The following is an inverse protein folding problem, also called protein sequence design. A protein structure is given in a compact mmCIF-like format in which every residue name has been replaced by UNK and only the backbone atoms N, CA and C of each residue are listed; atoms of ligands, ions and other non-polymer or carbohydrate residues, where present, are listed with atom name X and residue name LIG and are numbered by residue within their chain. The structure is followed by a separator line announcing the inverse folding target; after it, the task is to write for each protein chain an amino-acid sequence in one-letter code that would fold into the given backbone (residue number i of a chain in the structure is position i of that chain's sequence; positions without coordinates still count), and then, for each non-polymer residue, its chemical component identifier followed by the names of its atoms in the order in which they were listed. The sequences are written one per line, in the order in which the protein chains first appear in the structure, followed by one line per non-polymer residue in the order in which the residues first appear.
data_IF_140163732267
#
_entry.id   IF_140163732267
#
_cell.length_a   1.000
_cell.length_b   1.000
_cell.length_c   1.000
_cell.angle_alpha   90.00
_cell.angle_beta   90.00
_cell.angle_gamma   90.00
#
_symmetry.space_group_name_H-M   'P 1'
#
loop_
_entity.id
_entity.type
_entity.pdbx_description
1 polymer ?
#
# COMPACT_ATOMS: atom_id res chain seq x y z
N UNK A 1 13.34 8.82 14.96
CA UNK A 1 11.95 8.50 14.47
C UNK A 1 12.08 6.74 14.18
N UNK A 2 10.84 6.24 15.09
CA UNK A 2 11.12 4.71 14.48
C UNK A 2 10.32 4.36 13.41
N UNK A 3 11.16 3.79 12.57
CA UNK A 3 10.71 3.99 11.05
C UNK A 3 9.05 3.27 11.14
N UNK A 4 8.32 2.67 11.81
CA UNK A 4 7.02 2.11 12.48
C UNK A 4 6.31 3.47 13.20
N UNK A 5 6.59 4.54 13.77
CA UNK A 5 5.78 5.43 14.24
C UNK A 5 5.98 6.36 12.58
N UNK A 6 6.97 6.61 11.83
CA UNK A 6 7.02 7.55 10.51
C UNK A 6 6.27 7.11 9.66
N UNK A 7 5.89 5.30 9.59
CA UNK A 7 4.66 4.70 8.72
C UNK A 7 3.20 5.02 9.39
N UNK A 8 3.61 5.04 10.58
CA UNK A 8 2.08 5.33 11.23
C UNK A 8 1.28 6.84 11.21
N UNK A 9 2.35 7.52 11.59
CA UNK A 9 2.18 9.00 11.44
C UNK A 9 1.31 9.73 10.20
N UNK A 10 2.07 8.78 8.94
CA UNK A 10 1.91 9.21 7.60
C UNK A 10 0.15 8.77 7.16
N UNK A 11 -0.09 7.76 7.94
CA UNK A 11 -1.47 7.04 7.66
C UNK A 11 -3.34 8.14 7.44
N UNK A 12 -2.58 8.85 7.59
CA UNK A 12 -3.17 10.55 7.80
C UNK A 12 -3.90 10.69 6.08
N UNK A 13 -2.81 11.07 6.14
CA UNK A 13 -2.37 11.11 4.61
C UNK A 13 -3.21 10.50 3.46
N UNK A 14 -3.03 9.22 3.73
CA UNK A 14 -3.99 8.26 3.04
C UNK A 14 -5.80 8.57 3.34
N UNK A 15 -5.84 8.81 4.32
CA UNK A 15 -7.55 9.19 4.44
C UNK A 15 -8.00 10.31 3.51
N UNK A 16 -6.95 11.08 3.51
CA UNK A 16 -7.41 12.11 2.55
C UNK A 16 -7.51 11.94 1.52
N UNK A 17 -6.30 11.21 0.86
CA UNK A 17 -5.96 11.37 -0.45
C UNK A 17 -6.99 10.16 -1.30
N UNK A 18 -7.55 9.14 -0.05
CA UNK A 18 -8.56 7.85 -0.41
C UNK A 18 -10.22 8.67 -0.27
N UNK A 19 -10.19 9.78 0.29
CA UNK A 19 -11.37 10.07 0.42
C UNK A 19 -12.01 11.16 -0.69
N UNK A 20 -10.75 11.89 -1.05
CA UNK A 20 -10.47 12.60 -2.64
C UNK A 20 -11.47 12.05 -4.12
N UNK A 21 -10.41 10.62 -3.91
CA UNK A 21 -10.12 10.05 -4.95
C UNK A 21 -11.98 9.32 -5.24
N UNK A 22 -12.34 8.77 -3.96
CA UNK A 22 -13.67 8.12 -3.79
C UNK A 22 -14.56 9.28 -4.66
N UNK A 23 -14.52 10.47 -3.58
CA UNK A 23 -15.38 11.77 -4.01
C UNK A 23 -15.21 11.79 -5.74
N UNK A 24 -14.28 12.04 -6.52
CA UNK A 24 -13.55 12.15 -7.78
C UNK A 24 -14.24 11.66 -8.20
N UNK A 25 -14.23 10.45 -7.99
CA UNK A 25 -15.12 8.91 -8.73
C UNK A 25 -16.73 9.43 -8.81
N UNK A 26 -17.92 9.60 -7.58
CA UNK A 26 -18.45 9.39 -7.34
C UNK A 26 -19.31 10.61 -8.13
N UNK A 27 -18.78 11.64 -8.03
CA UNK A 27 -19.36 13.10 -8.15
C UNK A 27 -19.48 13.22 -9.80
N UNK A 28 -18.48 12.36 -10.43
CA UNK A 28 -18.61 13.03 -11.82
C UNK A 28 -19.18 12.35 -13.33
N UNK A 29 -20.35 12.59 -13.69
CA UNK A 29 -20.75 11.49 -14.69
C UNK A 29 -20.34 11.35 -16.01
N UNK A 30 -19.39 12.55 -16.01
CA UNK A 30 -19.23 12.55 -17.70
C UNK A 30 -17.76 12.26 -18.18
N UNK A 31 -16.79 12.84 -18.04
CA UNK A 31 -15.83 12.65 -18.80
C UNK A 31 -14.16 11.78 -18.20
N UNK A 32 -14.31 10.96 -18.12
CA UNK A 32 -13.93 9.32 -18.59
C UNK A 32 -12.17 9.62 -18.25
N UNK A 33 -11.26 9.31 -19.37
CA UNK A 33 -9.47 9.39 -18.73
C UNK A 33 -8.91 10.35 -17.73
N UNK A 34 -9.45 11.78 -18.13
CA UNK A 34 -8.70 12.48 -17.82
C UNK A 34 -9.17 12.71 -15.62
N UNK A 35 -10.24 12.10 -15.89
CA UNK A 35 -10.76 12.12 -14.31
C UNK A 35 -9.49 11.81 -13.21
N UNK A 36 -9.82 9.86 -13.67
CA UNK A 36 -8.44 9.37 -13.18
C UNK A 36 -6.61 9.95 -13.00
N UNK A 37 -6.75 10.18 -14.02
CA UNK A 37 -4.92 10.70 -13.97
C UNK A 37 -5.23 12.40 -13.00
N UNK A 38 -5.92 12.84 -12.91
CA UNK A 38 -6.36 14.02 -11.96
C UNK A 38 -6.75 13.54 -10.59
N UNK A 39 -7.19 12.52 -9.81
CA UNK A 39 -7.10 11.93 -9.26
C UNK A 39 -5.92 11.47 -8.56
N UNK A 40 -5.44 10.49 -9.42
CA UNK A 40 -3.87 10.02 -9.48
C UNK A 40 -2.78 11.50 -8.87
N UNK A 41 -2.64 12.31 -9.73
CA UNK A 41 -2.26 13.61 -9.46
C UNK A 41 -2.31 14.27 -8.69
N UNK A 42 -3.61 14.67 -7.73
CA UNK A 42 -3.96 14.93 -6.84
C UNK A 42 -2.91 13.64 -5.28
N UNK A 43 -3.61 12.89 -5.47
CA UNK A 43 -3.19 11.91 -4.36
C UNK A 43 -2.32 11.98 -4.61
N UNK A 44 -1.06 11.97 -5.40
CA UNK A 44 0.78 12.25 -5.47
C UNK A 44 1.11 13.34 -4.22
N UNK A 45 0.42 14.53 -4.78
CA UNK A 45 0.45 16.02 -4.34
C UNK A 45 0.43 15.47 -2.55
N UNK A 46 -0.98 15.06 -2.34
CA UNK A 46 -0.41 14.79 -0.90
C UNK A 46 0.07 13.49 -0.28
N UNK A 47 0.79 12.14 -0.83
CA UNK A 47 1.67 11.89 -0.27
C UNK A 47 2.93 12.30 -0.19
N UNK A 48 3.46 13.18 -1.58
CA UNK A 48 4.79 13.79 -1.65
C UNK A 48 4.56 14.60 -0.55
N UNK A 49 3.61 15.69 -0.05
CA UNK A 49 3.79 16.95 1.15
C UNK A 49 3.74 16.15 2.32
N UNK A 50 3.38 14.83 2.78
CA UNK A 50 3.59 13.99 3.92
C UNK A 50 4.88 13.57 3.89
N UNK A 51 5.49 12.88 3.06
CA UNK A 51 6.49 11.93 3.35
C UNK A 51 7.71 12.66 2.81
N UNK A 52 7.97 13.98 2.06
CA UNK A 52 8.84 14.74 1.71
C UNK A 52 9.88 14.39 0.35
N UNK A 53 9.49 13.30 -0.26
CA UNK A 53 10.11 12.45 -1.44
C UNK A 53 9.29 12.18 -2.64
N UNK A 54 9.81 12.02 -3.37
CA UNK A 54 8.51 11.71 -5.03
C UNK A 54 7.58 10.66 -4.72
N UNK A 55 6.33 10.96 -4.81
CA UNK A 55 5.53 9.46 -4.82
C UNK A 55 4.63 9.96 -6.38
N UNK A 56 4.00 8.44 -6.71
CA UNK A 56 3.71 7.98 -8.58
C UNK A 56 2.39 7.72 -7.97
N UNK A 57 1.47 7.95 -8.71
CA UNK A 57 0.19 6.96 -8.63
C UNK A 57 -0.28 6.71 -10.07
N UNK A 58 -0.17 5.43 -10.55
CA UNK A 58 -0.43 5.29 -11.73
C UNK A 58 -1.58 4.85 -11.90
N UNK A 59 -2.55 4.97 -13.17
CA UNK A 59 -3.79 4.34 -13.17
C UNK A 59 -3.83 3.54 -14.92
N UNK A 60 -3.96 2.30 -14.02
CA UNK A 60 -4.21 1.23 -15.35
C UNK A 60 -5.33 0.51 -15.61
N UNK A 61 -5.40 0.33 -17.15
CA UNK A 61 -6.88 -0.25 -17.69
C UNK A 61 -6.20 -1.84 -17.11
N UNK A 62 -6.55 -2.84 -16.68
CA UNK A 62 -6.41 -4.29 -16.58
C UNK A 62 -7.91 -4.42 -17.40
N UNK A 63 -7.19 -5.16 -18.69
CA UNK A 63 -8.71 -6.16 -19.79
C UNK A 63 -8.93 -7.18 -18.63
N UNK A 64 -8.58 -8.08 -17.93
CA UNK A 64 -8.38 -9.23 -17.71
C UNK A 64 -9.35 -9.05 -15.90
N UNK A 65 -9.56 -8.16 -15.41
CA UNK A 65 -10.06 -7.58 -14.69
C UNK A 65 -11.64 -7.80 -14.57
N UNK A 66 -12.35 -8.46 -13.37
CA UNK A 66 -13.55 -8.83 -13.61
C UNK A 66 -14.62 -7.89 -13.07
N UNK A 67 -15.78 -7.52 -12.93
CA UNK A 67 -16.45 -6.26 -12.48
C UNK A 67 -16.37 -6.39 -11.22
N UNK A 68 -16.24 -4.65 -10.92
CA UNK A 68 -15.83 -4.47 -9.24
C UNK A 68 -14.28 -4.63 -9.07
N UNK A 69 -13.00 -5.19 -9.65
CA UNK A 69 -12.05 -5.88 -9.55
C UNK A 69 -11.12 -4.48 -9.60
N UNK A 70 -10.60 -3.96 -8.24
CA UNK A 70 -9.66 -3.13 -8.90
C UNK A 70 -8.60 -3.73 -7.69
N UNK A 71 -6.94 -3.17 -8.15
CA UNK A 71 -5.80 -4.50 -7.28
C UNK A 71 -4.67 -2.89 -7.45
N UNK A 72 -4.45 -2.85 -6.36
CA UNK A 72 -3.41 -2.18 -6.12
C UNK A 72 -1.67 -2.97 -6.56
N UNK A 73 -1.00 -2.37 -6.72
CA UNK A 73 0.79 -2.85 -6.78
C UNK A 73 1.44 -1.79 -6.66
N UNK A 74 2.53 -2.22 -6.03
CA UNK A 74 3.36 -0.68 -5.36
C UNK A 74 4.70 -1.51 -5.70
N UNK A 75 5.93 -0.46 -5.70
CA UNK A 75 7.63 0.01 -6.11
C UNK A 75 7.67 0.82 -5.28
N UNK A 76 8.92 0.49 -4.46
CA UNK A 76 10.14 1.49 -3.58
C UNK A 76 11.14 1.57 -4.89
N UNK A 77 11.86 2.88 -4.82
CA UNK A 77 12.80 2.90 -5.29
C UNK A 77 13.48 3.68 -4.36
N UNK A 78 15.24 3.13 -3.92
CA UNK A 78 15.78 4.16 -2.68
C UNK A 78 17.13 3.57 -3.21
N UNK A 79 17.45 5.50 -2.95
CA UNK A 79 18.94 5.01 -3.83
C UNK A 79 19.82 5.05 -2.48
N UNK A 80 21.12 4.48 -2.55
CA UNK A 80 22.29 4.25 -2.28
C UNK A 80 22.75 5.03 -1.00
N UNK A 81 22.21 6.51 -1.12
CA UNK A 81 22.90 7.65 -0.26
C UNK A 81 21.87 8.75 -0.01
N UNK A 82 21.19 8.74 -0.36
CA UNK A 82 19.53 9.75 -0.09
C UNK A 82 18.00 9.50 0.18
N UNK A 83 18.09 9.17 1.30
CA UNK A 83 16.12 9.38 1.56
C UNK A 83 15.48 10.37 0.97
N UNK A 84 16.08 11.74 0.75
CA UNK A 84 15.05 12.25 0.17
C UNK A 84 15.28 12.15 -1.89
N UNK A 85 15.80 11.01 -1.93
CA UNK A 85 15.74 10.94 -3.77
C UNK A 85 15.21 9.51 -3.38
N UNK A 86 14.30 8.85 -2.53
CA UNK A 86 13.74 7.56 -2.65
C UNK A 86 11.97 8.09 -3.09
N UNK A 87 11.63 6.93 -4.22
CA UNK A 87 10.66 7.36 -4.84
C UNK A 87 9.88 6.21 -4.49
N UNK A 88 8.32 6.58 -4.33
CA UNK A 88 7.67 5.48 -4.01
C UNK A 88 6.21 5.69 -5.39
N UNK A 89 6.18 4.71 -6.06
CA UNK A 89 5.31 4.31 -7.01
C UNK A 89 4.12 3.29 -6.25
N UNK A 90 2.80 3.72 -6.35
CA UNK A 90 1.16 2.33 -6.18
C UNK A 90 0.75 3.09 -8.05
N UNK A 91 0.49 1.57 -8.30
CA UNK A 91 -0.19 1.32 -9.81
C UNK A 91 -1.37 1.26 -8.94
N UNK A 92 -2.82 1.24 -9.67
CA UNK A 92 -4.26 1.11 -9.42
C UNK A 92 -4.65 0.07 -10.66
N UNK A 93 -4.60 -0.84 -10.84
CA UNK A 93 -5.50 -1.57 -11.88
C UNK A 93 -6.89 -1.79 -11.85
N UNK A 94 -7.51 -0.96 -12.61
CA UNK A 94 -9.20 -1.43 -12.56
C UNK A 94 -9.17 -2.05 -13.64
N UNK A 95 -10.58 -2.42 -13.39
CA UNK A 95 -11.48 -3.03 -14.38
C UNK A 95 -12.04 -1.94 -15.57
N UNK A 96 -11.66 -2.88 -17.05
CA UNK A 96 -12.70 -1.82 -17.58
C UNK A 96 -13.74 -0.98 -17.63
N UNK A 97 -14.95 -1.30 -16.56
CA UNK A 97 -16.23 -0.57 -16.58
C UNK A 97 -15.67 0.29 -15.46
N UNK A 98 -14.89 0.14 -14.20
CA UNK A 98 -14.37 0.76 -13.25
C UNK A 98 -13.23 2.00 -13.91
N UNK A 99 -12.63 1.77 -14.58
CA UNK A 99 -11.91 2.45 -15.45
C UNK A 99 -12.61 3.66 -16.38
N UNK A 100 -13.53 3.35 -16.79
CA UNK A 100 -14.61 3.77 -17.61
C UNK A 100 -15.63 4.68 -17.00
N UNK A 101 -15.96 4.72 -15.76
CA UNK A 101 -16.79 4.95 -14.85
C UNK A 101 -18.33 4.48 -14.76
N UNK A 102 -18.04 3.58 -15.80
CA UNK A 102 -19.73 2.83 -15.53
C UNK A 102 -20.22 2.11 -14.59
N UNK A 103 -19.68 1.99 -13.52
CA UNK A 103 -20.14 1.26 -12.43
C UNK A 103 -20.35 2.28 -11.56
N UNK A 104 -21.44 2.04 -10.09
CA UNK A 104 -21.45 2.82 -9.24
C UNK A 104 -21.17 1.92 -8.49
N UNK A 105 -19.83 2.18 -7.48
CA UNK A 105 -18.98 1.61 -6.25
C UNK A 105 -19.67 1.60 -4.91
N UNK A 106 -19.97 0.92 -4.67
CA UNK A 106 -21.02 0.54 -2.96
C UNK A 106 -19.79 0.92 -2.37
N UNK A 107 -20.24 1.65 -1.06
CA UNK A 107 -19.28 2.47 0.26
C UNK A 107 -18.65 0.64 0.89
N UNK A 108 -19.27 -0.23 0.64
CA UNK A 108 -18.22 -1.80 1.16
C UNK A 108 -17.34 -2.05 0.36
N UNK A 109 -17.21 -1.75 -0.97
CA UNK A 109 -16.56 -2.20 -1.84
C UNK A 109 -15.43 -0.76 -1.75
N UNK A 110 -15.69 0.46 -1.42
CA UNK A 110 -14.85 1.67 -1.12
C UNK A 110 -13.79 1.41 0.14
N UNK A 111 -14.03 0.80 1.18
CA UNK A 111 -13.70 0.45 2.44
C UNK A 111 -12.64 -0.81 2.27
N UNK A 112 -13.00 -1.51 1.40
CA UNK A 112 -11.96 -2.59 1.06
C UNK A 112 -10.84 -2.07 -0.12
N UNK A 113 -11.28 -0.98 -0.73
CA UNK A 113 -10.16 -0.64 -1.71
C UNK A 113 -9.24 0.85 -0.79
N UNK A 114 -10.19 0.85 -0.03
CA UNK A 114 -8.97 1.51 1.00
C UNK A 114 -8.18 0.86 1.69
N UNK A 115 -8.88 -0.24 2.48
CA UNK A 115 -7.66 -0.99 2.66
C UNK A 115 -6.40 -1.72 2.12
N UNK A 116 -7.15 -2.48 0.99
CA UNK A 116 -5.72 -2.63 -0.14
C UNK A 116 -4.78 -1.41 -0.31
N UNK A 117 -5.57 -0.37 -0.48
CA UNK A 117 -4.58 0.99 -1.23
C UNK A 117 -3.49 0.93 0.56
N UNK A 118 -4.11 1.29 1.61
CA UNK A 118 -3.13 1.39 2.94
C UNK A 118 -2.28 0.48 3.06
N UNK A 119 -2.06 -0.67 3.00
CA UNK A 119 -1.72 -2.10 3.07
C UNK A 119 -0.36 -2.14 1.65
N UNK A 120 -1.26 -1.51 0.83
CA UNK A 120 -0.01 -1.13 -0.36
C UNK A 120 1.29 -0.17 -0.24
N UNK A 121 0.45 1.12 0.71
CA UNK A 121 1.42 2.00 0.51
C UNK A 121 2.13 1.98 2.03
N UNK A 122 1.63 1.00 2.89
CA UNK A 122 2.81 0.69 3.92
C UNK A 122 3.98 -0.51 3.32
N UNK A 123 3.45 -1.42 2.83
CA UNK A 123 4.84 -2.50 2.30
C UNK A 123 5.81 -1.94 1.58
N UNK A 124 5.47 -0.68 0.77
CA UNK A 124 6.68 0.46 -0.32
C UNK A 124 6.68 1.46 0.49
N UNK A 125 6.32 2.40 1.62
CA UNK A 125 6.99 3.31 2.17
C UNK A 125 8.11 2.35 3.47
N UNK A 126 7.37 1.15 4.00
CA UNK A 126 8.54 0.37 4.62
C UNK A 126 9.57 -0.03 3.79
N UNK A 127 9.86 -0.11 2.39
CA UNK A 127 10.63 -0.89 1.67
C UNK A 127 11.44 1.04 1.82
N UNK A 128 10.80 2.13 1.31
CA UNK A 128 11.31 3.15 1.12
C UNK A 128 12.42 3.84 2.51
N UNK A 129 11.95 3.44 3.25
CA UNK A 129 12.55 3.61 4.45
C UNK A 129 13.73 2.40 4.91
N UNK A 130 14.34 1.91 4.04
CA UNK A 130 15.32 0.73 3.77
C UNK A 130 16.42 1.06 3.30
N UNK A 131 17.59 1.71 3.93
CA UNK A 131 18.90 2.00 3.07
C UNK A 131 19.43 0.54 3.37
N UNK A 132 19.96 -0.18 2.02
CA UNK A 132 20.81 -0.99 2.08
C UNK A 132 21.54 -1.10 0.45
N UNK A 133 22.34 -1.51 0.31
CA UNK A 133 22.98 -1.42 -1.03
C UNK A 133 23.30 -3.28 -1.00
N UNK A 134 22.58 -4.07 -0.33
CA UNK A 134 22.36 -5.63 -0.29
C UNK A 134 21.10 -5.97 -0.81
N UNK A 135 20.06 -5.02 -1.37
CA UNK A 135 18.94 -5.69 -2.34
C UNK A 135 19.27 -6.93 -2.83
N UNK A 136 20.08 -6.99 -3.64
CA UNK A 136 20.77 -8.17 -4.70
C UNK A 136 21.53 -9.36 -4.19
N UNK A 137 21.77 -9.33 -2.92
CA UNK A 137 22.48 -10.64 -2.59
C UNK A 137 21.80 -12.04 -2.61
N UNK A 138 20.05 -11.70 -2.49
CA UNK A 138 18.96 -12.80 -2.07
C UNK A 138 19.32 -13.23 -2.99
N UNK A 139 19.42 -15.15 -3.48
CA UNK A 139 18.47 -15.93 -4.04
C UNK A 139 17.32 -16.15 -4.32
N UNK A 140 16.69 -16.24 -3.02
CA UNK A 140 15.00 -16.57 -2.93
C UNK A 140 14.57 -14.74 -2.37
N UNK A 141 13.64 -13.91 -3.16
CA UNK A 141 12.81 -12.94 -3.13
C UNK A 141 12.81 -12.51 -1.50
N UNK A 142 12.02 -14.01 -1.12
CA UNK A 142 11.36 -13.80 0.44
C UNK A 142 12.19 -14.24 1.46
N UNK A 143 13.11 -14.41 1.10
CA UNK A 143 14.64 -14.49 2.11
C UNK A 143 15.22 -13.77 2.39
N UNK A 144 14.93 -12.30 1.55
CA UNK A 144 15.78 -11.15 1.67
C UNK A 144 15.12 -10.90 2.95
N UNK A 145 15.62 -9.95 4.57
CA UNK A 145 15.27 -9.16 5.56
C UNK A 145 14.37 -8.25 5.57
N UNK A 146 15.15 -7.38 3.88
CA UNK A 146 14.03 -6.18 3.88
C UNK A 146 12.40 -6.65 3.81
N UNK A 147 12.50 -7.72 2.69
CA UNK A 147 10.93 -8.66 2.01
C UNK A 147 10.77 -8.75 3.36
N UNK A 148 11.27 -9.92 4.52
CA UNK A 148 10.47 -10.32 5.86
C UNK A 148 10.24 -8.77 6.70
N UNK A 149 10.78 -7.96 6.36
CA UNK A 149 10.43 -6.70 7.56
C UNK A 149 9.03 -5.66 6.72
N UNK A 150 8.85 -5.95 5.87
CA UNK A 150 8.19 -4.63 4.94
C UNK A 150 7.03 -5.09 5.15
N UNK A 151 7.00 -7.23 5.05
CA UNK A 151 5.56 -7.72 4.79
C UNK A 151 5.38 -7.73 6.33
N UNK A 152 6.43 -7.99 7.36
CA UNK A 152 5.44 -7.92 8.52
C UNK A 152 4.59 -6.89 8.92
N UNK A 153 5.34 -5.86 8.59
CA UNK A 153 5.14 -4.26 8.60
C UNK A 153 3.24 -4.24 8.09
N UNK A 154 3.42 -4.74 7.34
CA UNK A 154 1.86 -4.98 6.29
C UNK A 154 1.34 -5.92 7.34
N UNK A 155 0.96 -6.96 7.72
CA UNK A 155 0.52 -7.76 8.52
C UNK A 155 0.51 -7.06 10.00
N UNK A 156 1.20 -6.57 10.34
CA UNK A 156 1.12 -5.84 11.85
C UNK A 156 0.19 -4.79 11.88
N UNK A 157 0.36 -3.61 10.86
CA UNK A 157 -0.50 -2.77 10.44
C UNK A 157 -2.21 -3.49 10.25
N UNK A 158 -2.31 -4.31 9.27
CA UNK A 158 -3.70 -4.96 9.27
C UNK A 158 -4.73 -5.01 10.38
N UNK A 159 -3.63 -6.30 11.05
CA UNK A 159 -3.97 -6.73 12.57
C UNK A 159 -4.67 -5.36 13.17
N UNK A 160 -3.61 -4.06 13.09
CA UNK A 160 -3.93 -2.98 14.24
C UNK A 160 -4.86 -2.02 13.74
N UNK A 161 -4.90 -1.74 12.29
CA UNK A 161 -5.88 -0.42 12.33
C UNK A 161 -7.27 -1.23 12.00
N UNK A 162 -7.03 -2.45 11.78
CA UNK A 162 -9.05 -3.12 11.41
C UNK A 162 -9.19 -3.78 12.65
N UNK A 163 -8.38 -4.19 13.50
CA UNK A 163 -8.38 -4.89 15.20
C UNK A 163 -8.73 -6.42 14.16
N UNK A 164 -8.26 -6.90 13.70
CA UNK A 164 -8.44 -8.35 12.69
C UNK A 164 -7.54 -9.45 13.75
N UNK A 165 -7.53 -10.46 13.96
CA UNK A 165 -7.14 -11.38 14.07
C UNK A 165 -5.46 -12.38 13.34
N UNK A 166 -4.91 -12.24 13.23
CA UNK A 166 -3.43 -12.38 12.27
C UNK A 166 -3.93 -13.47 11.39
N UNK A 167 -4.58 -14.48 11.59
CA UNK A 167 -5.02 -14.96 10.21
C UNK A 167 -6.63 -14.63 9.40
N UNK A 168 -7.04 -13.69 10.24
CA UNK A 168 -8.32 -13.16 9.41
C UNK A 168 -7.76 -12.00 8.38
N UNK A 169 -6.17 -11.51 8.73
CA UNK A 169 -5.62 -10.47 8.01
C UNK A 169 -5.93 -10.77 6.47
N UNK A 170 -6.05 -9.86 5.56
CA UNK A 170 -6.02 -9.84 4.28
C UNK A 170 -4.62 -9.88 3.63
N UNK A 171 -3.63 -9.41 4.20
CA UNK A 171 -2.33 -9.06 4.25
C UNK A 171 -1.32 -10.94 4.33
N UNK A 172 -2.54 -11.27 5.56
CA UNK A 172 -1.84 -12.92 5.94
C UNK A 172 -2.11 -14.09 4.06
N UNK A 173 -3.00 -13.20 3.86
CA UNK A 173 -3.36 -14.84 2.60
C UNK A 173 -2.32 -14.61 1.44
N UNK A 174 -0.80 -13.62 1.84
CA UNK A 174 0.08 -13.84 0.71
C UNK A 174 0.83 -14.45 1.56
N UNK A 175 1.30 -15.02 2.76
CA UNK A 175 1.84 -16.41 3.26
C UNK A 175 1.24 -17.54 3.10
N UNK A 176 0.52 -17.67 2.63
CA UNK A 176 -0.03 -19.28 2.08
C UNK A 176 0.88 -20.10 0.95
N UNK A 177 1.51 -18.93 0.23
CA UNK A 177 2.68 -19.83 -0.97
C UNK A 177 4.24 -18.98 -0.59
N UNK A 178 4.34 -18.54 0.39
CA UNK A 178 6.07 -18.45 1.04
C UNK A 178 6.14 -19.48 1.73
N UNK A 179 7.57 -20.35 1.83
CA UNK A 179 8.01 -21.41 2.62
C UNK A 179 7.84 -20.86 4.22
N UNK A 180 7.32 -22.02 4.78
CA UNK A 180 6.57 -21.99 6.27
C UNK A 180 8.08 -21.41 7.17
N UNK A 181 8.76 -21.61 6.93
CA UNK A 181 10.18 -21.38 7.68
C UNK A 181 10.23 -19.71 7.69
N UNK A 182 9.98 -19.28 6.44
CA UNK A 182 9.92 -17.69 6.30
C UNK A 182 8.76 -17.12 6.79
N UNK A 183 7.86 -17.89 6.29
CA UNK A 183 6.25 -16.89 6.56
C UNK A 183 6.39 -17.34 8.50
N UNK A 184 6.59 -18.10 8.77
CA UNK A 184 7.18 -18.29 10.37
C UNK A 184 7.55 -17.12 11.34
N UNK A 185 8.98 -16.67 9.98
CA UNK A 185 9.72 -15.38 10.36
C UNK A 185 8.97 -14.25 10.39
N UNK A 186 8.41 -14.09 9.65
CA UNK A 186 7.50 -12.73 9.36
C UNK A 186 6.69 -12.70 10.24
N UNK A 187 5.56 -13.86 10.38
CA UNK A 187 4.72 -13.37 11.88
C UNK A 187 5.29 -13.57 13.26
N UNK A 188 6.06 -13.84 13.03
CA UNK A 188 6.67 -13.44 14.64
C UNK A 188 7.51 -12.23 14.78
N UNK A 189 7.53 -11.69 13.52
CA UNK A 189 7.88 -10.04 13.37
C UNK A 189 6.49 -9.18 13.53
N UNK A 190 5.98 -9.74 12.42
CA UNK A 190 4.85 -9.08 12.97
C UNK A 190 3.87 -8.73 14.37
N UNK A 191 3.98 -9.71 14.79
CA UNK A 191 3.36 -9.55 16.35
C UNK A 191 4.12 -9.13 17.01
N UNK A 192 5.48 -9.24 16.97
CA UNK A 192 6.32 -7.74 17.74
C UNK A 192 5.85 -6.55 17.43
N UNK A 193 6.05 -5.91 15.95
CA UNK A 193 5.26 -4.92 15.84
C UNK A 193 3.94 -4.42 15.84
N UNK A 194 3.32 -5.57 15.92
CA UNK A 194 1.79 -5.19 16.36
C UNK A 194 1.35 -4.71 17.75
N UNK A 195 2.54 -5.61 18.77
CA UNK A 195 3.02 -5.04 20.58
C UNK A 195 3.09 -4.30 20.47
N UNK A 196 3.87 -3.41 19.87
CA UNK A 196 4.32 -2.39 19.65
C UNK A 196 3.70 -0.91 19.13
N UNK A 197 2.79 -1.18 18.02
CA UNK A 197 1.91 -0.32 17.88
C UNK A 197 0.92 -0.09 18.62
N UNK A 198 0.35 -1.05 19.53
CA UNK A 198 -0.61 -1.14 20.80
C UNK A 198 -0.72 -0.56 21.67
N UNK A 199 1.11 -0.30 22.15
CA UNK A 199 1.53 -0.25 23.32
C UNK A 199 1.65 1.46 23.48
N UNK A 200 1.78 2.25 21.77
CA UNK A 200 2.33 3.20 21.87
C UNK A 200 1.22 4.09 20.89
N UNK A 201 -0.14 4.02 21.10
CA UNK A 201 -1.70 4.52 20.82
C UNK A 201 -1.49 6.03 21.00
#
# INVERSE_FOLDING_TARGET
MNDLDFVKNSLSCIDQAFKEFKNSYNTKTNRYIKLWHECANRTEEILEDELGFSCYVNIRKDMDHALYEMTFDGAANVPEEHFSESELEITINLSPELYTQQLFIPESVWEKYKQQFTLTYILELTHSLQFDDQQNKYDDYFSNPFEIDAYSSELAFDMFLYNKEEKTCDSYARYATIDNKIANKMRSQARKKYSYLKNNK
#
